data_IF_487344434962
#
_entry.id   IF_487344434962
#
_cell.length_a   1.000
_cell.length_b   1.000
_cell.length_c   1.000
_cell.angle_alpha   90.00
_cell.angle_beta   90.00
_cell.angle_gamma   90.00
#
_symmetry.space_group_name_H-M   'P 1'
#
loop_
_entity.id
_entity.type
_entity.pdbx_description
1 polymer ?
#
# COMPACT_ATOMS: atom_id res chain seq x y z
N UNK A 1 20.15 13.70 -14.37
CA UNK A 1 19.19 12.19 -15.16
C UNK A 1 19.49 11.57 -15.94
N UNK A 2 20.51 10.44 -16.33
CA UNK A 2 20.07 9.67 -17.05
C UNK A 2 19.07 9.18 -18.23
N UNK A 3 19.21 9.32 -19.67
CA UNK A 3 17.56 8.52 -20.48
C UNK A 3 16.90 7.38 -19.74
N UNK A 4 18.19 6.55 -19.47
CA UNK A 4 17.88 4.97 -18.83
C UNK A 4 17.10 5.35 -17.64
N UNK A 5 17.27 6.06 -16.68
CA UNK A 5 16.54 6.37 -15.19
C UNK A 5 15.43 7.22 -15.51
N UNK A 6 15.14 7.88 -16.44
CA UNK A 6 13.71 8.39 -16.88
C UNK A 6 12.95 7.38 -17.27
N UNK A 7 13.43 7.16 -18.59
CA UNK A 7 12.55 5.79 -18.90
C UNK A 7 11.94 4.76 -17.81
N UNK A 8 13.19 4.48 -16.81
CA UNK A 8 12.67 3.46 -15.51
C UNK A 8 11.46 3.93 -14.67
N UNK A 9 11.61 5.59 -14.16
CA UNK A 9 11.14 5.74 -13.13
C UNK A 9 9.34 6.03 -13.78
N UNK A 10 9.95 6.54 -15.42
CA UNK A 10 8.05 6.24 -16.12
C UNK A 10 7.36 5.28 -16.24
N UNK A 11 7.98 4.14 -15.91
CA UNK A 11 7.82 2.58 -16.13
C UNK A 11 7.22 2.28 -14.84
N UNK A 12 8.10 2.49 -13.31
CA UNK A 12 7.55 2.17 -12.62
C UNK A 12 6.49 2.71 -12.07
N UNK A 13 6.29 4.72 -12.10
CA UNK A 13 5.12 4.63 -11.52
C UNK A 13 3.87 4.09 -12.91
N UNK A 14 4.05 4.09 -14.14
CA UNK A 14 2.85 3.27 -14.53
C UNK A 14 2.61 1.64 -13.76
N UNK A 15 3.80 1.15 -13.41
CA UNK A 15 3.60 0.06 -13.33
C UNK A 15 2.74 0.23 -11.49
N UNK A 16 3.58 1.37 -10.81
CA UNK A 16 2.29 1.60 -9.41
C UNK A 16 0.79 2.17 -9.89
N UNK A 17 0.41 2.77 -10.92
CA UNK A 17 -0.49 3.34 -11.24
C UNK A 17 -1.51 2.07 -11.39
N UNK A 18 -1.27 0.65 -12.18
CA UNK A 18 -1.58 -0.36 -12.47
C UNK A 18 -2.06 -1.38 -11.41
N UNK A 19 -1.03 -1.48 -10.11
CA UNK A 19 -0.95 -1.84 -9.24
C UNK A 19 -1.80 -1.49 -8.09
N UNK A 20 -2.18 0.20 -8.07
CA UNK A 20 -3.11 0.34 -7.71
C UNK A 20 -4.40 0.09 -7.88
N UNK A 21 -4.87 0.44 -8.86
CA UNK A 21 -6.07 -0.15 -9.55
C UNK A 21 -6.28 -1.65 -9.34
N UNK A 22 -6.03 -2.40 -9.32
CA UNK A 22 -5.80 -4.06 -9.19
C UNK A 22 -6.09 -3.92 -7.53
N UNK A 23 -5.55 -3.83 -6.70
CA UNK A 23 -5.80 -3.25 -5.29
C UNK A 23 -6.77 -2.63 -5.35
N UNK A 24 -7.69 -1.90 -5.29
CA UNK A 24 -9.04 -1.48 -5.48
C UNK A 24 -9.95 -1.76 -5.91
N UNK A 25 -9.98 -2.98 -6.71
CA UNK A 25 -10.94 -3.82 -7.51
C UNK A 25 -10.35 -5.10 -7.21
N UNK A 26 -10.05 -5.63 -6.42
CA UNK A 26 -9.93 -7.30 -5.43
C UNK A 26 -9.80 -7.02 -3.83
N UNK A 27 -9.48 -6.05 -3.43
CA UNK A 27 -9.51 -5.56 -1.92
C UNK A 27 -10.82 -5.36 -1.24
N UNK A 28 -11.61 -5.89 -2.08
CA UNK A 28 -13.26 -6.41 -1.65
C UNK A 28 -13.91 -5.77 -0.77
N UNK A 29 -13.40 -3.90 -0.71
CA UNK A 29 -13.99 -2.63 -0.04
C UNK A 29 -14.44 -1.80 -0.67
N UNK A 30 -15.39 -1.24 -0.50
CA UNK A 30 -15.52 -0.08 -0.69
C UNK A 30 -15.08 1.61 -0.31
N UNK A 31 -14.09 1.30 0.41
CA UNK A 31 -12.77 1.78 0.89
C UNK A 31 -13.11 2.79 -0.69
N UNK A 32 -12.71 4.37 -0.13
CA UNK A 32 -12.58 5.46 -0.85
C UNK A 32 -11.07 5.47 -0.97
N UNK A 33 -10.86 5.71 -2.55
CA UNK A 33 -9.31 5.60 -3.00
C UNK A 33 -8.47 6.69 -1.80
N UNK A 34 -8.66 7.57 -0.85
CA UNK A 34 -8.47 8.64 -0.18
C UNK A 34 -7.56 7.37 1.11
N UNK A 35 -8.34 5.77 1.68
CA UNK A 35 -7.80 5.57 2.61
C UNK A 35 -7.01 4.33 2.09
N UNK A 36 -6.43 4.18 0.94
CA UNK A 36 -5.18 2.78 0.55
C UNK A 36 -4.42 4.50 0.74
N UNK A 37 -4.64 5.52 0.15
CA UNK A 37 -3.32 6.54 -0.06
C UNK A 37 -2.42 7.03 1.08
N UNK A 38 -3.61 6.42 2.73
CA UNK A 38 -2.51 6.78 4.35
C UNK A 38 -1.76 5.45 4.50
N UNK A 39 -2.32 4.54 3.50
CA UNK A 39 -1.28 3.37 4.31
C UNK A 39 0.06 3.52 4.39
N UNK A 40 0.93 3.17 5.09
CA UNK A 40 1.74 2.98 5.72
C UNK A 40 2.51 1.48 5.58
N UNK A 41 3.47 1.55 5.66
CA UNK A 41 4.67 0.44 5.47
C UNK A 41 5.22 0.38 6.54
N UNK A 42 5.69 1.67 7.10
CA UNK A 42 6.62 1.85 8.16
C UNK A 42 5.71 2.17 9.32
N UNK A 43 6.14 2.26 10.52
CA UNK A 43 5.13 3.08 11.88
C UNK A 43 5.96 4.82 11.70
N UNK A 44 4.84 5.47 11.36
CA UNK A 44 5.57 7.16 11.78
C UNK A 44 5.44 6.99 13.97
N UNK A 45 5.98 8.38 13.61
CA UNK A 45 5.66 8.66 15.52
C UNK A 45 4.60 8.50 16.22
N UNK A 46 3.29 9.26 15.43
CA UNK A 46 1.87 8.93 15.91
C UNK A 46 1.13 7.91 15.18
N UNK A 47 1.75 6.99 14.18
CA UNK A 47 1.01 5.71 13.64
C UNK A 47 1.51 4.82 13.75
N UNK A 48 0.61 3.35 13.87
CA UNK A 48 1.48 2.34 13.33
C UNK A 48 0.98 2.20 11.92
N UNK A 49 2.20 1.01 11.36
CA UNK A 49 1.75 0.50 10.19
C UNK A 49 0.65 -0.14 10.08
N UNK A 50 0.07 0.31 8.48
CA UNK A 50 -0.78 -0.80 8.07
C UNK A 50 -0.76 -2.05 7.40
N UNK A 51 -0.08 -2.05 7.02
CA UNK A 51 0.98 -3.29 6.55
C UNK A 51 1.53 -4.72 7.15
N UNK A 52 1.35 -5.79 7.03
CA UNK A 52 1.45 -6.81 7.79
C UNK A 52 1.05 -8.02 7.36
N UNK A 53 2.93 -8.65 7.13
CA UNK A 53 2.73 -10.65 6.71
C UNK A 53 2.37 -10.63 7.63
N UNK A 54 1.48 -11.74 6.92
CA UNK A 54 0.95 -13.11 8.01
C UNK A 54 1.15 -14.24 7.26
N UNK A 55 0.99 -15.43 8.41
CA UNK A 55 1.13 -17.26 7.50
C UNK A 55 0.35 -17.27 6.43
N UNK A 56 -1.27 -16.33 5.82
CA UNK A 56 -2.25 -16.57 5.24
C UNK A 56 -1.76 -15.37 3.95
N UNK A 57 -0.69 -14.62 4.28
CA UNK A 57 -0.77 -13.15 3.36
C UNK A 57 -0.66 -12.64 3.70
N UNK A 58 -0.25 -11.57 2.73
CA UNK A 58 -0.34 -9.42 3.18
C UNK A 58 -1.50 -9.62 3.50
N UNK A 59 -1.77 -8.95 5.12
CA UNK A 59 -2.68 -7.93 5.49
C UNK A 59 -2.43 -6.39 5.20
N UNK A 60 -3.54 -6.35 4.97
CA UNK A 60 -3.98 -4.84 5.21
C UNK A 60 -4.78 -4.20 5.85
N UNK A 61 -4.57 -3.44 7.64
CA UNK A 61 -4.90 -3.03 8.44
C UNK A 61 -5.54 -1.66 8.04
N UNK A 62 -6.96 -1.26 7.59
CA UNK A 62 -7.38 0.21 7.97
C UNK A 62 -8.19 0.97 9.17
N UNK A 63 -7.49 1.70 9.30
CA UNK A 63 -8.00 2.65 10.76
C UNK A 63 -9.64 3.09 10.19
N UNK A 64 -10.68 2.96 10.57
CA UNK A 64 -11.61 3.25 10.13
C UNK A 64 -12.05 4.78 11.37
N UNK A 65 -11.53 5.91 11.21
CA UNK A 65 -11.33 6.85 12.48
C UNK A 65 -12.51 7.75 12.55
N UNK A 66 -14.28 7.35 11.70
CA UNK A 66 -15.11 8.20 11.73
C UNK A 66 -15.57 8.51 13.13
N UNK A 67 -15.69 7.76 14.11
CA UNK A 67 -16.55 7.38 14.88
C UNK A 67 -15.18 7.61 16.55
N UNK A 68 -14.33 7.80 16.55
CA UNK A 68 -13.02 7.44 17.50
C UNK A 68 -13.13 9.07 18.42
N UNK A 69 -13.37 10.40 17.75
CA UNK A 69 -13.74 11.47 18.92
C UNK A 69 -15.11 11.12 19.69
N UNK A 70 -16.19 9.74 19.48
CA UNK A 70 -17.53 9.93 19.80
C UNK A 70 -17.07 8.51 21.39
N UNK A 71 -16.76 7.49 20.50
CA UNK A 71 -16.38 6.22 21.54
C UNK A 71 -14.95 5.87 22.06
N UNK A 72 -14.25 5.91 21.82
CA UNK A 72 -12.77 6.19 22.40
C UNK A 72 -12.20 4.49 21.68
N UNK A 73 -12.84 4.04 21.08
CA UNK A 73 -12.74 2.57 20.28
C UNK A 73 -12.11 2.51 18.67
N UNK A 74 -11.24 2.19 18.16
CA UNK A 74 -10.50 2.68 17.44
C UNK A 74 -10.97 1.16 16.53
N UNK A 75 -11.67 0.91 15.56
CA UNK A 75 -12.38 0.03 14.58
C UNK A 75 -11.47 -0.50 13.39
N UNK A 76 -10.61 -1.70 13.29
CA UNK A 76 -9.58 -2.11 12.29
C UNK A 76 -10.50 -2.57 11.60
N UNK A 77 -10.45 -2.49 9.97
CA UNK A 77 -10.48 -3.37 8.85
C UNK A 77 -9.51 -4.00 8.75
N UNK A 78 -9.98 -5.44 8.39
CA UNK A 78 -8.86 -6.17 8.03
C UNK A 78 -9.15 -6.88 6.56
N UNK A 79 -7.92 -6.40 5.88
CA UNK A 79 -7.97 -6.50 3.94
C UNK A 79 -6.95 -7.57 3.76
N UNK A 80 -7.53 -9.03 3.02
CA UNK A 80 -6.48 -9.49 2.38
C UNK A 80 -6.37 -9.56 1.06
N UNK A 81 -5.24 -9.31 0.71
CA UNK A 81 -5.14 -9.40 -1.03
C UNK A 81 -5.18 -10.52 -1.63
N UNK A 82 -5.51 -11.19 -3.18
CA UNK A 82 -5.25 -12.28 -3.22
C UNK A 82 -3.47 -12.77 -3.72
N UNK A 83 -3.04 -13.75 -3.64
CA UNK A 83 -1.61 -14.24 -3.58
C UNK A 83 -0.25 -13.84 -4.62
N UNK A 84 -1.36 -13.51 -5.96
CA UNK A 84 -0.41 -13.17 -6.78
C UNK A 84 -0.31 -11.79 -6.88
N UNK A 85 -1.46 -10.66 -6.06
CA UNK A 85 -1.13 -9.22 -6.01
C UNK A 85 -0.25 -9.14 -5.23
N UNK A 86 -0.11 -9.81 -4.10
CA UNK A 86 0.65 -9.97 -3.14
C UNK A 86 1.96 -10.05 -3.35
N UNK A 87 2.54 -10.99 -4.34
CA UNK A 87 4.05 -10.61 -4.95
C UNK A 87 4.18 -9.76 -5.75
N UNK A 88 3.14 -9.01 -6.39
CA UNK A 88 3.78 -8.15 -7.11
C UNK A 88 3.75 -6.55 -6.31
N UNK A 89 2.81 -6.61 -5.43
CA UNK A 89 3.21 -5.73 -4.29
C UNK A 89 4.48 -5.28 -2.99
N UNK A 90 4.87 -6.73 -3.31
CA UNK A 90 6.22 -7.37 -2.45
C UNK A 90 7.71 -6.61 -3.59
N UNK A 91 7.19 -7.35 -4.56
CA UNK A 91 8.18 -6.95 -5.83
C UNK A 91 8.30 -5.61 -5.74
N UNK A 92 7.24 -4.64 -5.98
CA UNK A 92 7.24 -3.11 -5.81
C UNK A 92 7.91 -2.84 -4.95
N UNK A 93 7.80 -3.35 -3.26
CA UNK A 93 8.13 -2.92 -2.16
C UNK A 93 9.97 -2.97 -1.97
N UNK A 94 10.49 -4.08 -2.70
CA UNK A 94 11.60 -4.58 -2.45
C UNK A 94 12.51 -4.35 -3.34
N UNK A 95 12.42 -4.48 -4.97
CA UNK A 95 13.43 -3.98 -5.81
C UNK A 95 13.04 -3.05 -6.32
N UNK A 96 11.75 -1.96 -6.47
CA UNK A 96 11.29 -0.87 -7.72
C UNK A 96 11.56 0.12 -6.70
N UNK A 97 10.83 0.22 -5.71
CA UNK A 97 10.66 1.39 -4.92
C UNK A 97 12.43 1.76 -3.92
N UNK A 98 13.22 0.74 -3.54
CA UNK A 98 14.00 1.58 -3.23
C UNK A 98 15.25 1.94 -4.22
N UNK A 99 14.96 1.32 -5.50
CA UNK A 99 15.98 1.78 -7.29
C UNK A 99 15.86 3.87 -7.26
N UNK A 100 14.03 3.37 -7.08
CA UNK A 100 13.64 4.53 -7.26
C UNK A 100 14.09 6.42 -6.28
N UNK A 101 14.20 5.51 -4.93
CA UNK A 101 14.77 6.61 -4.05
C UNK A 101 16.40 7.09 -4.46
N UNK A 102 16.90 5.92 -5.07
CA UNK A 102 18.61 6.23 -4.90
C UNK A 102 18.45 6.74 -6.85
N UNK A 103 18.11 6.68 -7.77
CA UNK A 103 17.88 7.35 -8.84
C UNK A 103 17.64 8.22 -9.08
N UNK A 104 16.88 9.79 -8.01
CA UNK A 104 16.56 10.98 -7.82
C UNK A 104 17.85 11.74 -7.46
#
# INVERSE_FOLDING_TARGET
>A
MSRPARAYLTSATKFLEVLFILMHVLYGSPARMTEINTWTHVNSVHSSRNIYCHSRGLIFLGQYNKTTSLTGVERFIVHLIPSRLERLFLGYLIYIRPFEKYSC
#
